data_IF_972444064161
#
_entry.id   IF_972444064161
#
_cell.length_a   1.000
_cell.length_b   1.000
_cell.length_c   1.000
_cell.angle_alpha   90.00
_cell.angle_beta   90.00
_cell.angle_gamma   90.00
#
_symmetry.space_group_name_H-M   'P 1'
#
loop_
_entity.id
_entity.type
_entity.pdbx_description
1 polymer ?
#
# COMPACT_ATOMS: atom_id res chain seq x y z
N UNK A 1 -26.36 16.53 -2.86
CA UNK A 1 -25.66 17.15 -4.01
C UNK A 1 -24.57 17.89 -3.85
N UNK A 2 -23.06 17.66 -4.96
CA UNK A 2 -22.44 18.83 -4.61
C UNK A 2 -22.57 20.06 -4.86
N UNK A 3 -22.22 21.00 -4.22
CA UNK A 3 -22.37 22.19 -4.72
C UNK A 3 -21.23 22.66 -5.61
N UNK A 4 -21.24 23.31 -6.53
CA UNK A 4 -19.98 23.67 -7.53
C UNK A 4 -19.10 24.80 -7.06
N UNK A 5 -17.91 24.39 -7.03
CA UNK A 5 -16.82 25.28 -6.97
C UNK A 5 -17.73 26.51 -7.56
N UNK A 6 -17.54 27.77 -6.88
CA UNK A 6 -17.54 29.19 -7.02
C UNK A 6 -15.93 29.46 -7.85
N UNK A 7 -15.81 29.81 -9.01
CA UNK A 7 -14.86 30.38 -9.30
C UNK A 7 -14.46 31.82 -9.88
N UNK A 8 -13.60 33.01 -9.35
CA UNK A 8 -13.52 34.11 -9.98
C UNK A 8 -13.69 34.51 -10.92
N UNK A 9 -14.35 35.57 -11.60
CA UNK A 9 -14.22 36.34 -13.31
C UNK A 9 -12.84 36.30 -13.83
N UNK A 10 -11.78 36.80 -12.93
CA UNK A 10 -10.42 36.72 -13.35
C UNK A 10 -9.63 34.71 -13.37
N UNK A 11 -10.44 34.28 -12.60
CA UNK A 11 -9.93 32.77 -13.05
C UNK A 11 -10.73 32.40 -14.17
N UNK A 12 -11.70 32.94 -14.76
CA UNK A 12 -12.40 32.16 -15.78
C UNK A 12 -12.01 32.98 -16.97
N UNK A 13 -11.24 34.08 -16.81
CA UNK A 13 -11.03 34.89 -18.07
C UNK A 13 -9.45 33.57 -18.69
N UNK A 14 -9.17 32.94 -17.44
CA UNK A 14 -7.89 32.24 -18.67
C UNK A 14 -8.45 31.17 -19.29
N UNK A 15 -10.05 30.61 -19.52
CA UNK A 15 -9.81 29.91 -20.22
C UNK A 15 -10.45 30.01 -21.61
N UNK A 16 -10.70 31.50 -21.73
CA UNK A 16 -10.36 32.31 -22.97
C UNK A 16 -9.54 32.80 -23.40
N UNK A 17 -8.58 33.31 -22.32
CA UNK A 17 -7.34 34.10 -22.76
C UNK A 17 -5.87 33.11 -23.29
N UNK A 18 -5.93 32.25 -21.81
CA UNK A 18 -4.18 31.28 -22.34
C UNK A 18 -4.41 30.11 -22.72
N UNK A 19 -4.09 29.76 -24.02
CA UNK A 19 -3.59 28.49 -24.67
C UNK A 19 -2.00 28.13 -24.08
N UNK A 20 -2.08 26.88 -22.78
CA UNK A 20 -1.33 26.51 -22.30
C UNK A 20 -0.26 25.37 -22.98
N UNK A 21 1.40 25.50 -23.27
CA UNK A 21 1.80 25.61 -23.99
C UNK A 21 2.52 23.86 -22.66
N UNK A 22 2.79 22.69 -23.37
CA UNK A 22 3.49 21.17 -22.85
C UNK A 22 4.20 21.84 -21.17
N UNK A 23 5.19 22.98 -21.45
CA UNK A 23 5.93 23.09 -20.72
C UNK A 23 5.14 23.69 -19.50
N UNK A 24 3.95 24.27 -19.42
CA UNK A 24 2.81 24.97 -18.29
C UNK A 24 2.34 23.44 -17.33
N UNK A 25 2.27 22.40 -18.48
CA UNK A 25 1.72 21.28 -17.95
C UNK A 25 2.60 19.84 -17.23
N UNK A 26 2.93 19.73 -18.49
CA UNK A 26 4.21 18.87 -18.06
C UNK A 26 5.44 18.61 -17.74
N UNK A 27 6.15 17.92 -16.72
CA UNK A 27 7.37 18.07 -16.11
C UNK A 27 8.37 18.13 -17.69
N UNK A 28 9.36 18.89 -17.94
CA UNK A 28 10.48 18.72 -18.63
C UNK A 28 11.74 18.61 -18.38
N UNK A 29 12.73 17.62 -19.25
CA UNK A 29 13.82 17.50 -19.20
C UNK A 29 14.99 18.53 -19.52
N UNK A 30 15.73 19.25 -18.64
CA UNK A 30 16.54 20.03 -18.99
C UNK A 30 18.25 19.79 -18.75
N UNK A 31 18.80 20.16 -20.19
CA UNK A 31 19.91 19.82 -19.60
C UNK A 31 20.95 20.65 -19.65
N UNK A 32 21.68 21.09 -18.68
CA UNK A 32 22.12 22.42 -17.98
C UNK A 32 24.43 21.46 -18.86
N UNK A 33 24.40 22.46 -20.26
CA UNK A 33 25.80 22.24 -20.39
C UNK A 33 26.66 22.79 -19.28
N UNK A 34 26.25 23.44 -18.68
CA UNK A 34 27.85 24.10 -17.96
C UNK A 34 28.30 22.99 -16.75
N UNK A 35 27.40 22.34 -16.84
CA UNK A 35 27.62 21.39 -15.23
C UNK A 35 27.09 20.25 -15.54
N UNK A 36 26.68 19.86 -17.14
CA UNK A 36 26.96 18.54 -17.87
C UNK A 36 25.98 17.52 -16.81
N UNK A 37 24.90 17.77 -16.54
CA UNK A 37 23.98 17.19 -15.77
C UNK A 37 22.50 17.96 -16.11
N UNK A 38 21.75 16.60 -16.48
CA UNK A 38 20.22 16.95 -16.57
C UNK A 38 19.56 16.57 -15.46
N UNK A 39 18.50 17.73 -15.27
CA UNK A 39 17.39 17.81 -14.59
C UNK A 39 15.98 18.24 -14.85
N UNK A 40 15.22 17.19 -14.25
CA UNK A 40 13.22 17.36 -14.39
C UNK A 40 12.79 19.32 -13.93
N UNK A 41 12.81 20.00 -14.79
CA UNK A 41 11.84 21.19 -14.47
C UNK A 41 10.01 20.70 -14.31
N UNK A 42 9.99 21.62 -13.00
CA UNK A 42 8.44 21.11 -12.64
C UNK A 42 7.55 21.54 -13.94
N UNK A 43 6.55 21.51 -13.84
CA UNK A 43 5.68 22.25 -14.53
C UNK A 43 5.34 23.42 -14.33
N UNK A 44 4.59 24.67 -15.37
CA UNK A 44 4.60 25.51 -14.68
C UNK A 44 3.50 26.05 -13.57
N UNK A 45 2.28 25.02 -14.07
CA UNK A 45 1.17 25.23 -13.29
C UNK A 45 0.98 24.08 -12.35
N UNK A 46 0.36 24.09 -11.72
CA UNK A 46 0.94 23.00 -10.45
C UNK A 46 -0.58 22.44 -10.35
N UNK A 47 0.02 20.90 -10.53
CA UNK A 47 -1.44 19.95 -10.49
C UNK A 47 -2.69 20.30 -10.02
N UNK A 48 -2.94 21.33 -8.63
CA UNK A 48 -3.74 21.92 -7.77
C UNK A 48 -4.50 22.95 -9.15
N UNK A 49 -3.89 23.84 -9.83
CA UNK A 49 -4.66 24.91 -10.38
C UNK A 49 -4.97 24.25 -11.91
N UNK A 50 -3.66 23.15 -12.27
CA UNK A 50 -4.71 22.07 -13.57
C UNK A 50 -5.93 21.65 -13.41
N UNK A 51 -6.29 21.04 -11.77
CA UNK A 51 -7.53 20.34 -11.37
C UNK A 51 -8.64 21.35 -11.56
N UNK A 52 -8.50 22.80 -10.53
CA UNK A 52 -9.11 23.83 -10.82
C UNK A 52 -9.33 24.32 -12.28
N UNK A 53 -8.55 24.20 -13.13
CA UNK A 53 -8.92 24.78 -14.48
C UNK A 53 -10.37 23.56 -15.22
N UNK A 54 -9.86 22.56 -14.94
CA UNK A 54 -10.61 21.20 -15.65
C UNK A 54 -11.96 20.81 -15.18
N UNK A 55 -11.92 21.69 -13.69
CA UNK A 55 -13.35 21.85 -13.00
C UNK A 55 -13.97 22.76 -13.22
N UNK A 56 -13.38 24.38 -13.97
CA UNK A 56 -13.92 25.40 -14.09
C UNK A 56 -14.41 24.91 -15.91
N UNK A 57 -13.55 24.39 -17.01
CA UNK A 57 -13.63 23.92 -18.28
C UNK A 57 -15.02 22.98 -18.35
N UNK A 58 -15.03 22.33 -17.07
CA UNK A 58 -16.42 20.99 -17.16
C UNK A 58 -17.78 22.33 -17.04
N UNK A 59 -17.44 23.25 -15.73
CA UNK A 59 -18.57 23.69 -15.79
C UNK A 59 -18.92 24.93 -16.82
N UNK A 60 -18.26 25.53 -17.33
CA UNK A 60 -18.44 26.12 -18.70
C UNK A 60 -18.74 25.85 -19.89
N UNK A 61 -18.42 24.01 -20.05
CA UNK A 61 -18.71 23.43 -20.82
C UNK A 61 -17.42 23.36 -21.95
N UNK A 62 -16.43 23.86 -21.68
CA UNK A 62 -15.44 23.89 -22.52
C UNK A 62 -14.65 22.76 -22.51
N UNK A 63 -14.30 22.06 -23.64
CA UNK A 63 -13.37 20.98 -23.44
C UNK A 63 -11.45 21.17 -23.30
N UNK A 64 -11.53 20.78 -22.02
CA UNK A 64 -10.06 20.95 -21.31
C UNK A 64 -8.90 20.99 -22.52
N UNK A 65 -8.57 19.64 -23.50
CA UNK A 65 -8.18 19.66 -24.31
C UNK A 65 -7.86 20.87 -25.22
N UNK A 66 -9.00 21.85 -25.35
CA UNK A 66 -8.70 23.01 -26.41
C UNK A 66 -7.46 24.07 -25.46
N UNK A 67 -7.44 24.11 -24.45
CA UNK A 67 -7.11 25.11 -24.13
C UNK A 67 -5.60 24.63 -23.73
N UNK A 68 -5.17 23.78 -23.78
CA UNK A 68 -3.85 22.75 -23.69
C UNK A 68 -3.76 22.24 -22.66
N UNK A 69 -5.16 22.07 -22.24
CA UNK A 69 -4.44 20.81 -20.86
C UNK A 69 -4.63 19.12 -21.10
N UNK A 70 -3.58 18.26 -20.22
CA UNK A 70 -3.82 17.37 -20.82
C UNK A 70 -4.97 16.21 -20.15
N UNK A 71 -5.18 15.36 -21.97
CA UNK A 71 -6.64 14.74 -21.39
C UNK A 71 -6.79 13.86 -20.40
N UNK A 72 -7.97 13.63 -20.03
CA UNK A 72 -8.41 12.65 -17.98
C UNK A 72 -7.66 11.57 -18.42
N UNK A 73 -6.60 11.02 -17.56
CA UNK A 73 -6.17 9.65 -17.61
C UNK A 73 -7.30 8.86 -17.02
N UNK A 74 -7.26 7.54 -17.84
CA UNK A 74 -8.41 6.43 -17.74
C UNK A 74 -8.50 6.01 -16.43
N UNK A 75 -9.13 5.47 -15.66
CA UNK A 75 -8.92 5.29 -14.02
C UNK A 75 -8.15 4.08 -13.79
N UNK A 76 -7.73 4.19 -13.04
CA UNK A 76 -6.40 2.80 -12.93
C UNK A 76 -7.16 1.36 -12.04
N UNK A 77 -6.79 0.25 -13.39
CA UNK A 77 -7.46 -0.93 -12.75
C UNK A 77 -7.53 -1.89 -11.64
N UNK A 78 -8.63 -1.67 -10.92
CA UNK A 78 -8.68 -2.60 -9.48
C UNK A 78 -7.63 -3.36 -9.57
N UNK A 79 -6.56 -3.46 -9.08
CA UNK A 79 -5.96 -4.29 -8.58
C UNK A 79 -6.31 -5.61 -7.71
N UNK A 80 -6.39 -6.52 -8.28
CA UNK A 80 -7.06 -7.71 -7.08
C UNK A 80 -5.68 -8.60 -6.88
N UNK A 81 -5.08 -8.24 -5.72
CA UNK A 81 -4.03 -9.02 -5.17
C UNK A 81 -4.41 -10.15 -3.65
N UNK A 82 -4.41 -11.39 -4.38
CA UNK A 82 -5.07 -12.11 -3.34
C UNK A 82 -4.39 -11.31 -1.43
N UNK A 83 -5.31 -11.77 -0.69
CA UNK A 83 -4.67 -11.53 0.82
C UNK A 83 -3.66 -12.51 1.18
N UNK A 84 -2.83 -11.66 1.44
CA UNK A 84 -1.71 -12.52 2.75
C UNK A 84 -1.82 -13.04 3.66
N UNK A 85 -3.29 -12.96 4.24
CA UNK A 85 -3.43 -13.66 5.65
C UNK A 85 -3.18 -13.44 6.20
N UNK A 86 -3.47 -13.40 8.04
CA UNK A 86 -2.82 -13.13 9.27
C UNK A 86 -1.54 -13.89 9.19
N UNK A 87 -0.87 -13.98 10.39
CA UNK A 87 0.28 -14.63 11.03
C UNK A 87 -0.56 -16.20 11.47
N UNK A 88 -1.41 -15.91 11.99
CA UNK A 88 -1.96 -17.53 12.46
C UNK A 88 -2.80 -17.95 11.51
N UNK A 89 -3.26 -17.75 10.61
CA UNK A 89 -3.97 -18.09 9.86
C UNK A 89 -2.97 -18.86 8.80
N UNK A 90 -1.71 -18.22 8.45
CA UNK A 90 -0.81 -18.77 7.33
C UNK A 90 -0.20 -19.88 8.49
N UNK A 91 0.02 -19.80 9.58
CA UNK A 91 0.48 -21.04 10.37
C UNK A 91 -0.34 -21.96 10.97
N UNK A 92 -1.89 -21.77 10.65
CA UNK A 92 -2.56 -23.11 11.27
C UNK A 92 -2.25 -24.06 10.68
N UNK A 93 -1.86 -24.30 9.59
CA UNK A 93 -1.75 -25.92 9.06
C UNK A 93 -0.46 -26.41 9.99
N UNK A 94 1.02 -25.68 10.12
CA UNK A 94 2.05 -26.28 10.88
C UNK A 94 1.66 -26.28 12.69
N UNK A 95 0.76 -25.53 13.32
CA UNK A 95 0.40 -25.98 14.31
C UNK A 95 -0.39 -27.26 14.17
N UNK A 96 -1.37 -27.52 13.68
CA UNK A 96 -2.35 -28.57 13.83
C UNK A 96 -1.32 -29.58 13.79
N UNK A 97 -0.31 -29.77 12.85
CA UNK A 97 0.63 -31.18 12.41
C UNK A 97 1.18 -30.69 13.53
N UNK A 98 1.81 -30.29 14.62
CA UNK A 98 2.40 -30.44 15.58
C UNK A 98 1.72 -30.78 16.87
N UNK A 99 0.64 -29.98 16.95
CA UNK A 99 -0.45 -30.95 17.58
C UNK A 99 -0.62 -32.22 17.14
N UNK A 100 -1.13 -32.85 16.57
CA UNK A 100 -1.01 -34.21 16.09
C UNK A 100 0.16 -35.11 16.46
N UNK A 101 1.29 -34.28 16.09
CA UNK A 101 2.75 -34.86 16.38
C UNK A 101 3.10 -35.68 17.92
N UNK A 102 2.36 -34.25 18.54
CA UNK A 102 2.50 -34.34 19.98
C UNK A 102 1.63 -35.48 20.66
N UNK A 103 0.22 -35.72 20.53
CA UNK A 103 -0.75 -36.37 20.65
C UNK A 103 0.02 -37.86 20.27
N UNK A 104 0.14 -38.05 19.19
CA UNK A 104 0.91 -39.74 18.37
C UNK A 104 1.79 -39.88 19.94
N UNK A 105 2.97 -39.32 20.19
CA UNK A 105 3.79 -39.19 21.18
C UNK A 105 3.89 -38.85 22.81
N UNK A 106 2.44 -38.96 23.06
CA UNK A 106 1.50 -38.67 24.52
C UNK A 106 2.11 -39.92 25.29
N UNK A 107 1.15 -41.06 24.47
CA UNK A 107 1.74 -42.31 25.44
C UNK A 107 2.79 -42.64 26.09
N UNK A 108 3.65 -42.55 25.33
CA UNK A 108 5.53 -42.78 25.43
C UNK A 108 6.25 -42.21 26.68
N UNK A 109 5.66 -40.74 26.23
CA UNK A 109 5.71 -39.59 27.21
C UNK A 109 5.37 -40.25 28.66
N UNK A 110 4.22 -40.67 28.54
CA UNK A 110 3.14 -40.91 29.76
C UNK A 110 3.94 -42.47 30.12
N UNK A 111 4.01 -43.08 29.88
CA UNK A 111 5.00 -44.47 30.29
C UNK A 111 6.50 -43.72 30.82
N UNK A 112 7.41 -43.10 29.90
CA UNK A 112 8.75 -42.57 30.46
C UNK A 112 8.21 -42.12 32.03
N UNK A 113 7.19 -40.89 31.73
CA UNK A 113 7.16 -40.25 33.01
C UNK A 113 6.27 -41.55 34.75
N UNK A 114 6.02 -42.10 33.81
CA UNK A 114 5.81 -43.39 35.06
C UNK A 114 6.72 -43.63 35.62
N UNK A 115 7.87 -44.59 34.93
CA UNK A 115 8.90 -45.06 34.92
C UNK A 115 9.70 -44.31 35.71
N UNK A 116 9.87 -42.88 35.64
CA UNK A 116 11.08 -42.14 36.05
C UNK A 116 10.74 -42.04 37.70
N UNK A 117 9.01 -41.89 37.65
CA UNK A 117 8.55 -41.90 39.64
C UNK A 117 8.45 -42.82 39.84
N UNK A 118 8.55 -44.09 39.35
CA UNK A 118 9.22 -45.03 40.35
C UNK A 118 10.77 -45.52 40.38
N UNK A 119 11.31 -44.64 39.93
CA UNK A 119 12.75 -44.93 39.97
C UNK A 119 13.12 -43.70 41.25
N UNK A 120 12.51 -42.70 41.05
CA UNK A 120 12.80 -41.82 41.83
C UNK A 120 12.09 -42.49 43.54
N UNK A 121 11.47 -42.75 43.98
CA UNK A 121 10.30 -43.63 44.93
C UNK A 121 11.36 -44.77 45.06
N UNK A 122 12.36 -45.75 44.52
CA UNK A 122 12.94 -46.51 44.63
C UNK A 122 14.22 -45.92 44.87
N UNK A 123 14.71 -44.71 44.50
CA UNK A 123 16.10 -44.09 45.60
C UNK A 123 15.80 -43.43 46.75
N UNK A 124 14.62 -43.49 47.59
CA UNK A 124 14.14 -42.58 48.56
C UNK A 124 14.14 -43.73 49.58
N UNK A 125 13.53 -44.81 49.30
CA UNK A 125 13.70 -46.12 49.67
C UNK A 125 15.23 -46.37 50.43
N UNK A 126 15.69 -45.72 51.42
CA UNK A 126 16.73 -46.20 52.33
C UNK A 126 17.19 -47.56 52.71
N UNK A 127 18.04 -48.76 51.98
CA UNK A 127 18.27 -49.55 52.35
C UNK A 127 18.70 -49.71 53.43
N UNK A 128 19.22 -49.21 54.54
CA UNK A 128 19.67 -49.43 55.39
C UNK A 128 18.53 -50.54 56.72
N UNK A 129 18.91 -51.76 57.42
CA UNK A 129 18.08 -52.20 57.96
C UNK A 129 17.96 -51.69 59.31
N UNK A 130 16.81 -51.63 59.76
CA UNK A 130 16.36 -51.44 61.09
C UNK A 130 17.29 -52.16 61.96
#
# INVERSE_FOLDING_TARGET
>A
MSTFRTFSGKFLSKLENAKFVEADVKPQLVYNEAKSKSFWRPPRLSRRIQADLRKACIQEGIEPTSIGLLPETAPKSLRYKPNKLEKHERMRAERQATIQRNMEKMPQTIQAWKEEKLKELAKQKSSMPF
#
